data_IF_467591410143
#
_entry.id   IF_467591410143
#
_cell.length_a   1.000
_cell.length_b   1.000
_cell.length_c   1.000
_cell.angle_alpha   90.00
_cell.angle_beta   90.00
_cell.angle_gamma   90.00
#
_symmetry.space_group_name_H-M   'P 1'
#
loop_
_entity.id
_entity.type
_entity.pdbx_description
1 polymer ?
#
# COMPACT_ATOMS: atom_id res chain seq x y z
N UNK A 1 28.28 20.45 -3.33
CA UNK A 1 27.70 19.50 -2.93
C UNK A 1 26.68 19.41 -4.41
N UNK A 2 25.83 20.00 -5.24
CA UNK A 2 25.56 20.16 -6.29
C UNK A 2 26.12 19.50 -7.63
N UNK A 3 27.34 20.15 -7.94
CA UNK A 3 27.90 18.95 -9.05
C UNK A 3 28.27 18.06 -9.16
N UNK A 4 29.05 17.43 -7.31
CA UNK A 4 28.87 16.05 -7.43
C UNK A 4 28.06 15.65 -7.72
N UNK A 5 26.75 15.66 -7.15
CA UNK A 5 25.32 14.77 -6.95
C UNK A 5 25.07 14.73 -8.86
N UNK A 6 25.31 16.06 -9.42
CA UNK A 6 25.02 15.64 -10.84
C UNK A 6 25.72 15.06 -11.89
N UNK A 7 27.21 14.95 -11.48
CA UNK A 7 28.59 14.03 -11.83
C UNK A 7 28.29 12.66 -11.54
N UNK A 8 27.79 12.27 -10.23
CA UNK A 8 27.32 10.74 -9.87
C UNK A 8 25.97 10.29 -10.88
N UNK A 9 25.11 11.18 -11.22
CA UNK A 9 23.38 11.28 -11.22
C UNK A 9 23.69 11.28 -13.17
N UNK A 10 24.98 11.50 -13.72
CA UNK A 10 25.16 11.38 -15.36
C UNK A 10 25.68 9.82 -15.18
N UNK A 11 26.60 9.63 -14.27
CA UNK A 11 27.47 8.08 -14.58
C UNK A 11 26.44 7.31 -14.22
N UNK A 12 25.68 7.48 -13.22
CA UNK A 12 24.29 6.16 -12.90
C UNK A 12 23.55 6.10 -13.83
N UNK A 13 22.83 7.15 -14.86
CA UNK A 13 22.28 7.44 -16.25
C UNK A 13 23.00 6.20 -17.06
N UNK A 14 24.04 6.04 -17.82
CA UNK A 14 24.79 5.66 -18.20
C UNK A 14 25.61 4.91 -18.26
N UNK A 15 25.51 4.51 -16.94
CA UNK A 15 25.94 2.98 -16.62
C UNK A 15 24.53 1.63 -16.65
N UNK A 16 23.75 2.70 -16.13
CA UNK A 16 22.45 1.70 -16.33
C UNK A 16 21.98 1.59 -17.83
N UNK A 17 22.22 2.79 -18.40
CA UNK A 17 21.81 2.45 -20.01
C UNK A 17 22.40 1.73 -20.85
N UNK A 18 23.65 1.34 -20.82
CA UNK A 18 24.79 0.57 -20.91
C UNK A 18 24.25 -0.96 -20.33
N UNK A 19 24.14 -1.32 -19.40
CA UNK A 19 23.35 -2.79 -18.71
C UNK A 19 22.21 -2.75 -19.16
N UNK A 20 20.90 -2.03 -19.59
CA UNK A 20 19.72 -2.51 -20.03
C UNK A 20 20.21 -3.01 -21.68
N UNK A 21 20.81 -2.08 -22.11
CA UNK A 21 21.15 -2.12 -24.16
C UNK A 21 21.91 -3.68 -23.79
N UNK A 22 22.95 -4.02 -22.83
CA UNK A 22 23.38 -5.26 -23.07
C UNK A 22 22.62 -6.49 -22.97
N UNK A 23 22.37 -5.91 -21.88
CA UNK A 23 21.04 -6.99 -21.70
C UNK A 23 19.50 -7.38 -22.68
N UNK A 24 19.35 -6.07 -23.19
CA UNK A 24 18.44 -6.00 -24.32
C UNK A 24 18.68 -6.60 -26.00
N UNK A 25 20.08 -6.77 -25.95
CA UNK A 25 20.61 -7.18 -27.48
C UNK A 25 20.61 -8.88 -26.88
N UNK A 26 21.28 -9.37 -25.92
CA UNK A 26 21.25 -10.97 -25.41
C UNK A 26 19.96 -11.24 -25.41
N UNK A 27 18.78 -10.25 -24.73
CA UNK A 27 17.49 -10.70 -24.88
C UNK A 27 16.81 -11.11 -26.52
N UNK A 28 17.36 -10.30 -27.25
CA UNK A 28 16.87 -10.31 -28.69
C UNK A 28 17.78 -11.24 -29.68
N UNK A 29 18.81 -11.35 -29.25
CA UNK A 29 19.17 -12.56 -29.83
C UNK A 29 19.01 -14.24 -29.55
N UNK A 30 18.71 -14.06 -28.03
CA UNK A 30 18.36 -15.53 -27.85
C UNK A 30 16.73 -15.52 -27.93
N UNK A 31 16.28 -14.46 -28.37
CA UNK A 31 14.19 -14.79 -28.80
C UNK A 31 13.93 -14.98 -27.48
N UNK A 32 14.47 -14.32 -26.10
CA UNK A 32 13.73 -14.57 -24.43
C UNK A 32 13.58 -13.04 -24.03
N UNK A 33 12.87 -12.46 -23.81
CA UNK A 33 12.55 -11.40 -23.26
C UNK A 33 12.59 -11.41 -21.79
N UNK A 34 13.01 -10.26 -21.47
CA UNK A 34 13.40 -10.27 -20.16
C UNK A 34 12.55 -8.98 -19.28
N UNK A 35 12.09 -9.60 -18.02
CA UNK A 35 11.61 -8.60 -17.32
C UNK A 35 11.88 -8.22 -15.92
N UNK A 36 11.68 -7.23 -15.57
CA UNK A 36 12.36 -6.79 -14.14
C UNK A 36 11.18 -6.54 -13.07
N UNK A 37 11.14 -7.31 -11.75
CA UNK A 37 10.26 -6.52 -11.06
C UNK A 37 10.80 -6.01 -9.97
N UNK A 38 9.74 -4.28 -9.67
CA UNK A 38 10.79 -3.98 -8.44
C UNK A 38 9.76 -3.44 -7.69
N UNK A 39 9.44 -4.10 -6.75
CA UNK A 39 8.98 -3.42 -5.48
C UNK A 39 9.12 -2.44 -4.53
N UNK A 40 7.94 -1.61 -4.02
CA UNK A 40 8.42 -0.37 -2.87
C UNK A 40 9.35 0.57 -4.01
N UNK A 41 8.48 0.79 -5.03
CA UNK A 41 9.53 1.47 -6.34
C UNK A 41 9.68 3.39 -6.23
N UNK A 42 8.52 3.81 -4.87
CA UNK A 42 8.66 5.15 -4.96
C UNK A 42 9.38 5.02 -3.66
N UNK A 43 10.43 4.44 -3.10
CA UNK A 43 11.47 4.28 -1.92
C UNK A 43 13.10 4.90 -3.11
N UNK A 44 13.13 4.76 -4.13
CA UNK A 44 13.83 4.93 -5.48
C UNK A 44 13.83 6.97 -5.23
N UNK A 45 15.22 7.36 -5.30
CA UNK A 45 15.64 8.99 -5.32
C UNK A 45 15.37 9.23 -6.75
N UNK A 46 15.15 10.41 -6.84
CA UNK A 46 14.50 11.45 -7.93
C UNK A 46 15.63 10.69 -8.83
N UNK A 47 16.78 11.00 -8.70
CA UNK A 47 17.82 10.79 -9.61
C UNK A 47 18.05 9.41 -10.20
N UNK A 48 17.55 8.16 -9.59
CA UNK A 48 17.77 6.73 -9.93
C UNK A 48 16.56 6.52 -10.59
N UNK A 49 14.96 7.24 -10.23
CA UNK A 49 14.48 6.80 -10.84
C UNK A 49 14.14 7.63 -12.31
N UNK A 50 15.03 8.84 -12.49
CA UNK A 50 15.10 9.31 -13.98
C UNK A 50 16.44 8.90 -14.47
N UNK A 51 17.45 7.70 -14.08
CA UNK A 51 18.15 7.05 -14.45
C UNK A 51 17.30 5.81 -15.20
N UNK A 52 16.07 5.20 -14.08
CA UNK A 52 15.62 3.84 -14.27
C UNK A 52 14.91 4.32 -16.16
N UNK A 53 14.17 5.00 -16.00
CA UNK A 53 13.18 5.74 -17.16
C UNK A 53 13.97 6.16 -18.39
N UNK A 54 15.73 6.35 -18.16
CA UNK A 54 16.28 7.31 -19.29
C UNK A 54 16.89 5.81 -20.21
N UNK A 55 16.78 4.30 -18.87
CA UNK A 55 17.51 3.11 -19.24
C UNK A 55 16.57 2.75 -20.07
N UNK A 56 15.43 2.42 -19.67
CA UNK A 56 13.98 1.50 -20.23
C UNK A 56 13.35 2.22 -21.10
N UNK A 57 13.75 3.71 -21.56
CA UNK A 57 13.34 4.67 -22.72
C UNK A 57 14.53 4.09 -23.95
N UNK A 58 15.29 4.05 -23.46
CA UNK A 58 16.67 3.97 -24.92
C UNK A 58 16.23 2.34 -25.74
N UNK A 59 16.22 1.60 -24.20
CA UNK A 59 15.93 -0.30 -24.66
C UNK A 59 14.79 -0.53 -25.80
N UNK A 60 13.57 0.78 -25.39
CA UNK A 60 12.65 0.64 -26.10
C UNK A 60 12.75 1.64 -27.76
N UNK A 61 13.42 2.73 -27.60
CA UNK A 61 14.00 3.22 -29.11
C UNK A 61 14.65 1.81 -29.53
N UNK A 62 15.32 1.13 -28.83
CA UNK A 62 16.22 0.00 -29.85
C UNK A 62 15.30 -1.31 -30.25
N UNK A 63 14.04 -1.05 -29.71
CA UNK A 63 13.01 -2.51 -30.14
C UNK A 63 13.13 -3.58 -29.27
N UNK A 64 14.39 -3.76 -28.09
CA UNK A 64 14.76 -4.52 -27.13
C UNK A 64 13.80 -5.30 -26.87
N UNK A 65 13.38 -6.28 -26.21
CA UNK A 65 12.44 -7.16 -24.90
C UNK A 65 12.63 -7.44 -23.78
N UNK A 66 12.98 -5.65 -23.14
CA UNK A 66 13.64 -5.46 -21.68
C UNK A 66 11.98 -5.13 -21.42
N UNK A 67 11.20 -5.47 -19.98
CA UNK A 67 9.90 -4.82 -19.79
C UNK A 67 10.26 -4.84 -18.09
N UNK A 68 9.77 -3.27 -17.50
CA UNK A 68 9.61 -3.20 -16.05
C UNK A 68 7.99 -3.44 -15.62
N UNK A 69 8.54 -3.90 -14.24
CA UNK A 69 6.85 -4.31 -13.24
C UNK A 69 6.97 -3.42 -12.44
N UNK A 70 6.84 -2.33 -11.97
CA UNK A 70 7.02 -1.62 -10.57
C UNK A 70 5.66 -1.74 -9.98
N UNK A 71 6.04 -1.91 -8.56
CA UNK A 71 4.77 -1.60 -7.76
C UNK A 71 5.38 -0.80 -6.75
N UNK A 72 4.14 -0.19 -5.93
CA UNK A 72 4.41 1.05 -5.02
C UNK A 72 3.16 1.92 -4.57
N UNK A 73 3.22 2.79 -3.77
CA UNK A 73 2.29 3.31 -3.26
C UNK A 73 1.84 4.50 -3.91
N UNK A 74 0.70 5.34 -4.29
CA UNK A 74 0.56 6.28 -4.92
C UNK A 74 1.00 6.86 -5.24
N UNK A 75 1.95 8.00 -4.10
CA UNK A 75 2.87 8.61 -4.97
C UNK A 75 3.64 8.87 -6.05
N UNK A 76 3.66 7.32 -6.65
CA UNK A 76 4.43 6.78 -7.54
C UNK A 76 4.28 7.68 -8.72
N UNK A 77 2.85 8.47 -8.86
CA UNK A 77 2.09 9.09 -9.73
C UNK A 77 2.74 10.38 -10.26
N UNK A 78 2.96 10.94 -9.20
CA UNK A 78 3.40 12.16 -9.00
C UNK A 78 4.91 11.89 -9.40
N UNK A 79 5.60 11.08 -8.52
CA UNK A 79 7.34 10.86 -8.79
C UNK A 79 7.41 11.04 -10.49
N UNK A 80 6.70 9.91 -11.12
CA UNK A 80 6.67 9.75 -12.61
C UNK A 80 6.48 11.32 -13.41
N UNK A 81 5.76 11.61 -13.08
CA UNK A 81 5.49 12.62 -13.81
C UNK A 81 5.92 14.30 -13.60
N UNK A 82 6.68 14.09 -12.21
CA UNK A 82 7.54 15.14 -12.17
C UNK A 82 8.90 15.26 -13.00
N UNK A 83 9.26 13.53 -13.72
CA UNK A 83 10.41 13.64 -14.53
C UNK A 83 10.42 14.00 -15.86
N UNK A 84 10.14 13.30 -16.79
CA UNK A 84 9.56 13.91 -18.26
C UNK A 84 8.73 13.54 -18.91
N UNK A 85 8.32 14.34 -19.75
CA UNK A 85 6.97 14.20 -20.47
C UNK A 85 6.78 12.99 -21.20
N UNK A 86 7.69 12.02 -21.29
CA UNK A 86 7.93 10.84 -22.09
C UNK A 86 7.64 9.53 -21.14
N UNK A 87 7.80 9.98 -19.97
CA UNK A 87 7.48 9.02 -18.72
C UNK A 87 5.91 8.19 -18.93
N UNK A 88 5.32 9.22 -19.10
CA UNK A 88 4.14 9.55 -18.89
C UNK A 88 3.21 8.18 -19.92
N UNK A 89 4.40 8.40 -21.02
CA UNK A 89 3.98 7.04 -22.16
C UNK A 89 4.52 5.59 -22.15
N UNK A 90 5.52 5.48 -20.94
CA UNK A 90 6.32 4.68 -21.09
C UNK A 90 5.66 3.57 -20.12
N UNK A 91 4.71 4.19 -19.04
CA UNK A 91 4.20 3.22 -18.17
C UNK A 91 2.72 3.18 -18.34
N UNK A 92 2.51 1.97 -18.19
CA UNK A 92 0.62 1.66 -18.00
C UNK A 92 0.22 1.53 -16.67
N UNK A 93 -0.31 2.51 -16.03
CA UNK A 93 -0.61 2.36 -14.54
C UNK A 93 -2.32 0.91 -14.29
N UNK A 94 -2.04 0.73 -13.25
CA UNK A 94 -2.71 -0.50 -12.67
C UNK A 94 -3.08 -0.33 -11.15
N UNK A 95 -3.96 0.33 -11.32
CA UNK A 95 -4.32 -0.01 -9.52
C UNK A 95 -4.83 -0.81 -8.72
N UNK A 96 -3.92 -1.27 -7.52
CA UNK A 96 -4.51 -2.92 -7.06
C UNK A 96 -5.32 -2.14 -5.93
N UNK A 97 -6.59 -2.69 -5.58
CA UNK A 97 -7.30 -2.35 -4.24
C UNK A 97 -7.41 -3.84 -3.39
N UNK A 98 -8.27 -4.06 -2.40
CA UNK A 98 -8.93 -4.86 -2.12
C UNK A 98 -9.33 -5.68 -3.23
N UNK A 99 -9.66 -7.29 -2.61
CA UNK A 99 -10.13 -8.20 -3.30
C UNK A 99 -11.52 -8.14 -3.08
N UNK A 100 -12.21 -8.47 -4.21
CA UNK A 100 -13.95 -8.66 -4.39
C UNK A 100 -14.30 -9.61 -3.77
N UNK A 101 -15.26 -9.97 -3.53
CA UNK A 101 -16.03 -11.08 -2.45
C UNK A 101 -15.52 -12.56 -3.12
N UNK A 102 -15.46 -12.89 -4.47
CA UNK A 102 -15.12 -14.12 -5.15
C UNK A 102 -13.73 -14.02 -5.26
N UNK A 103 -12.39 -12.74 -4.94
CA UNK A 103 -11.24 -13.16 -5.46
C UNK A 103 -11.09 -13.65 -3.76
N UNK A 104 -11.24 -12.85 -2.45
CA UNK A 104 -11.36 -13.24 -1.50
C UNK A 104 -11.45 -14.51 -0.98
N UNK A 105 -12.48 -14.73 -1.44
CA UNK A 105 -13.38 -16.82 -1.44
C UNK A 105 -12.16 -17.30 -2.27
N UNK A 106 -11.49 -17.68 -3.08
CA UNK A 106 -10.27 -18.37 -3.32
C UNK A 106 -9.43 -18.13 -2.70
N UNK A 107 -8.73 -17.10 -2.26
CA UNK A 107 -7.81 -16.49 -1.44
C UNK A 107 -7.63 -17.40 -0.28
N UNK A 108 -9.21 -17.42 0.33
CA UNK A 108 -10.16 -18.21 1.45
C UNK A 108 -9.63 -19.57 1.45
N UNK A 109 -10.48 -20.41 0.48
CA UNK A 109 -10.45 -21.70 -0.19
C UNK A 109 -9.04 -22.81 -0.87
N UNK A 110 -8.48 -21.97 -1.73
CA UNK A 110 -7.61 -22.72 -2.09
C UNK A 110 -6.49 -22.93 -1.40
N UNK A 111 -6.37 -22.04 -0.47
CA UNK A 111 -4.90 -22.58 0.56
C UNK A 111 -5.07 -24.10 1.16
N UNK A 112 -6.35 -23.78 1.67
CA UNK A 112 -6.83 -25.38 2.25
C UNK A 112 -7.20 -26.23 1.58
N UNK A 113 -7.47 -26.65 0.71
CA UNK A 113 -8.28 -27.47 -0.40
C UNK A 113 -7.38 -28.86 -0.16
N UNK A 114 -5.60 -28.76 -0.40
CA UNK A 114 -5.36 -29.94 -0.51
C UNK A 114 -4.87 -30.51 1.38
N UNK A 115 -5.79 -29.77 2.29
CA UNK A 115 -5.39 -30.06 3.80
C UNK A 115 -7.17 -31.33 3.93
N UNK A 116 -7.98 -30.70 2.85
CA UNK A 116 -9.11 -31.76 2.67
C UNK A 116 -10.08 -30.61 4.26
N UNK A 117 -9.53 -29.35 4.29
CA UNK A 117 -10.73 -28.25 4.79
C UNK A 117 -11.55 -27.07 4.12
N UNK A 118 -12.16 -26.96 4.65
CA UNK A 118 -13.66 -26.30 3.67
C UNK A 118 -13.92 -25.00 4.99
N UNK A 119 -14.56 -23.68 4.57
CA UNK A 119 -15.34 -22.90 5.01
C UNK A 119 -16.97 -22.75 4.77
N UNK A 120 -17.51 -22.71 5.78
CA UNK A 120 -18.71 -22.55 5.01
C UNK A 120 -19.33 -21.17 4.42
N UNK A 121 -20.16 -21.04 3.42
CA UNK A 121 -20.03 -19.82 2.96
C UNK A 121 -20.53 -18.29 4.19
N UNK A 122 -20.74 -19.01 5.06
CA UNK A 122 -21.38 -17.76 6.12
C UNK A 122 -19.85 -17.01 6.96
N UNK A 123 -19.04 -18.15 6.95
CA UNK A 123 -17.62 -18.01 7.47
C UNK A 123 -16.85 -17.15 6.43
N UNK A 124 -17.19 -17.34 5.29
CA UNK A 124 -16.10 -16.82 4.10
C UNK A 124 -16.70 -15.51 4.21
N UNK A 125 -17.78 -15.13 4.17
CA UNK A 125 -19.19 -13.79 4.53
C UNK A 125 -18.07 -12.86 5.56
N UNK A 126 -18.56 -13.48 6.99
CA UNK A 126 -18.01 -12.84 8.02
C UNK A 126 -16.42 -12.66 7.93
N UNK A 127 -15.26 -13.75 7.10
CA UNK A 127 -13.42 -12.77 7.12
C UNK A 127 -13.96 -12.02 6.41
N UNK A 128 -14.84 -12.03 4.84
CA UNK A 128 -14.62 -11.06 4.00
C UNK A 128 -15.04 -9.39 4.99
N UNK A 129 -16.27 -9.23 5.59
CA UNK A 129 -16.78 -8.27 6.57
C UNK A 129 -15.76 -7.32 6.96
N UNK A 130 -14.82 -8.44 8.23
CA UNK A 130 -14.31 -8.16 8.95
C UNK A 130 -12.52 -7.70 8.51
N UNK A 131 -12.07 -8.38 7.26
CA UNK A 131 -11.14 -7.85 6.44
C UNK A 131 -11.61 -7.27 5.29
N UNK A 132 -12.48 -6.65 5.08
CA UNK A 132 -12.72 -5.71 4.38
C UNK A 132 -11.49 -6.45 2.52
N UNK A 133 -11.50 -7.20 2.41
CA UNK A 133 -10.60 -8.16 0.98
C UNK A 133 -9.30 -7.68 1.21
N UNK A 134 -9.30 -6.89 2.43
CA UNK A 134 -7.56 -7.29 2.50
C UNK A 134 -6.51 -8.20 2.31
N UNK A 135 -6.16 -8.56 1.58
CA UNK A 135 -4.96 -9.80 1.23
C UNK A 135 -4.33 -10.34 2.45
N UNK A 136 -3.87 -9.66 3.27
CA UNK A 136 -2.58 -9.84 4.56
C UNK A 136 -3.83 -10.25 5.19
N UNK A 137 -5.01 -9.59 5.96
CA UNK A 137 -5.69 -9.58 6.66
C UNK A 137 -6.72 -10.97 6.87
N UNK A 138 -7.26 -11.22 5.32
CA UNK A 138 -7.67 -12.73 5.26
C UNK A 138 -6.61 -13.64 5.71
N UNK A 139 -5.56 -13.80 5.19
CA UNK A 139 -4.51 -14.84 5.53
C UNK A 139 -4.15 -14.73 6.69
N UNK A 140 -4.18 -13.87 7.89
CA UNK A 140 -3.86 -13.53 8.80
C UNK A 140 -5.15 -13.94 9.88
N UNK A 141 -6.14 -13.24 9.30
CA UNK A 141 -7.64 -14.08 10.33
C UNK A 141 -7.93 -15.66 9.84
N UNK A 142 -7.26 -15.81 8.41
CA UNK A 142 -7.69 -17.37 8.35
C UNK A 142 -6.37 -18.38 9.00
N UNK A 143 -5.25 -17.91 9.12
CA UNK A 143 -4.23 -18.64 9.92
C UNK A 143 -5.06 -19.16 11.50
N UNK A 144 -5.27 -18.02 11.85
CA UNK A 144 -5.98 -17.89 13.14
C UNK A 144 -6.63 -19.07 13.28
N UNK A 145 -7.90 -19.00 12.40
CA UNK A 145 -9.05 -20.00 13.10
C UNK A 145 -8.51 -21.24 12.08
N UNK A 146 -7.96 -21.55 11.01
CA UNK A 146 -7.16 -22.89 10.72
C UNK A 146 -6.36 -23.29 12.07
N UNK A 147 -5.67 -22.50 13.04
CA UNK A 147 -5.24 -23.10 13.96
C UNK A 147 -5.80 -23.60 15.18
N UNK A 148 -7.39 -23.12 15.24
CA UNK A 148 -7.75 -23.36 16.88
C UNK A 148 -9.07 -24.25 16.16
N UNK A 149 -9.10 -24.19 15.01
CA UNK A 149 -10.75 -25.78 14.74
C UNK A 149 -9.73 -26.88 14.24
N UNK A 150 -10.16 -27.91 14.99
CA UNK A 150 -10.29 -29.26 15.05
C UNK A 150 -11.30 -29.77 13.90
N UNK A 151 -11.97 -29.21 13.23
CA UNK A 151 -13.09 -29.60 12.49
C UNK A 151 -12.44 -29.42 10.97
N UNK A 152 -13.01 -30.49 9.83
CA UNK A 152 -12.71 -30.15 8.55
C UNK A 152 -13.68 -29.16 7.82
N UNK A 153 -14.41 -28.71 8.50
CA UNK A 153 -15.48 -28.08 7.64
C UNK A 153 -15.24 -26.61 9.14
N UNK A 154 -14.92 -25.57 8.65
CA UNK A 154 -15.05 -24.25 9.35
C UNK A 154 -16.27 -23.08 9.13
N UNK A 155 -17.02 -23.15 10.56
CA UNK A 155 -18.10 -22.14 10.56
C UNK A 155 -17.80 -21.00 11.07
N UNK A 156 -19.16 -20.36 10.64
CA UNK A 156 -19.30 -19.31 11.27
C UNK A 156 -18.16 -18.50 13.01
N UNK A 157 -19.24 -19.18 13.28
CA UNK A 157 -18.90 -19.23 14.87
C UNK A 157 -17.21 -19.40 15.34
N UNK A 158 -16.69 -20.76 14.50
CA UNK A 158 -14.71 -20.64 14.76
C UNK A 158 -14.21 -19.15 13.90
N UNK A 159 -14.77 -18.30 13.04
CA UNK A 159 -14.55 -17.43 12.85
C UNK A 159 -14.34 -16.24 13.83
N UNK A 160 -15.84 -16.15 14.23
CA UNK A 160 -16.09 -15.25 15.41
C UNK A 160 -15.37 -15.27 16.49
N UNK A 161 -14.96 -16.72 17.01
CA UNK A 161 -13.81 -16.99 17.84
C UNK A 161 -12.33 -16.05 17.77
N UNK A 162 -12.17 -16.52 16.62
CA UNK A 162 -10.82 -15.98 16.29
C UNK A 162 -10.68 -14.40 16.43
N UNK A 163 -11.94 -13.79 16.23
CA UNK A 163 -11.74 -12.01 15.86
C UNK A 163 -10.84 -11.18 16.92
N UNK A 164 -10.86 -11.61 18.18
CA UNK A 164 -10.17 -11.06 19.29
C UNK A 164 -8.36 -10.91 18.97
N UNK A 165 -8.19 -12.41 18.82
CA UNK A 165 -6.95 -12.57 18.73
C UNK A 165 -6.73 -12.09 17.15
N UNK A 166 -6.88 -11.65 16.59
CA UNK A 166 -6.88 -11.36 14.99
C UNK A 166 -6.58 -9.55 15.23
N UNK A 167 -7.90 -9.00 15.72
CA UNK A 167 -7.26 -7.64 16.02
C UNK A 167 -6.11 -7.64 17.31
N UNK A 168 -6.16 -8.21 18.10
CA UNK A 168 -5.13 -8.09 18.89
C UNK A 168 -3.70 -8.34 18.69
N UNK A 169 -3.62 -9.24 17.73
CA UNK A 169 -2.85 -9.47 16.87
C UNK A 169 -2.03 -8.16 16.13
N UNK A 170 -3.40 -7.37 14.90
CA UNK A 170 -2.79 -6.25 14.45
C UNK A 170 -2.78 -4.94 15.23
N UNK A 171 -3.17 -4.73 16.40
CA UNK A 171 -2.69 -3.81 17.27
C UNK A 171 -1.67 -3.82 17.72
N UNK A 172 -0.81 -4.77 18.33
CA UNK A 172 0.47 -5.39 18.86
C UNK A 172 1.67 -5.28 18.03
N UNK A 173 1.33 -5.52 16.30
CA UNK A 173 2.19 -5.58 15.66
C UNK A 173 1.90 -4.40 14.31
N UNK A 174 0.80 -4.88 13.85
CA UNK A 174 0.99 -4.19 12.64
C UNK A 174 0.61 -2.69 12.29
N UNK A 175 -0.57 -2.32 13.47
CA UNK A 175 -1.31 -1.25 13.62
C UNK A 175 -0.15 -0.45 14.28
N UNK A 176 0.39 -0.69 15.69
CA UNK A 176 1.11 0.29 16.61
C UNK A 176 2.70 0.46 15.95
N UNK A 177 3.44 -0.53 14.67
CA UNK A 177 4.12 -0.07 14.26
C UNK A 177 4.20 0.79 12.89
N UNK A 178 2.73 1.17 12.91
CA UNK A 178 2.87 1.95 11.58
C UNK A 178 2.49 4.00 12.78
N UNK A 179 1.77 3.78 13.21
CA UNK A 179 1.35 4.94 14.63
C UNK A 179 2.67 5.39 15.45
N UNK A 180 3.51 4.49 15.66
CA UNK A 180 4.48 4.98 16.65
C UNK A 180 5.49 5.78 15.85
N UNK A 181 5.69 5.59 13.67
CA UNK A 181 6.42 6.29 12.97
C UNK A 181 5.73 7.58 13.18
N UNK A 182 4.54 7.80 13.45
CA UNK A 182 3.77 9.16 13.43
C UNK A 182 4.05 10.29 14.69
N UNK A 183 4.66 11.41 14.25
CA UNK A 183 4.71 12.93 14.96
C UNK A 183 3.63 12.63 15.75
N UNK A 184 3.74 13.58 16.93
CA UNK A 184 2.64 13.89 17.73
C UNK A 184 1.67 14.74 16.80
N UNK A 185 2.25 16.19 15.92
CA UNK A 185 0.99 16.34 14.71
C UNK A 185 0.20 15.25 14.07
N UNK A 186 1.28 14.66 13.61
CA UNK A 186 0.55 13.19 12.84
C UNK A 186 -0.51 12.37 13.33
N UNK A 187 0.12 12.16 15.14
CA UNK A 187 -1.46 11.76 15.50
C UNK A 187 -2.31 12.15 15.80
N UNK A 188 -1.89 13.73 16.00
CA UNK A 188 -3.51 14.37 16.24
C UNK A 188 -4.43 14.65 14.96
N UNK A 189 -3.80 14.41 13.67
CA UNK A 189 -4.23 14.50 12.52
C UNK A 189 -5.22 13.07 12.44
N UNK A 190 -4.13 12.08 13.03
CA UNK A 190 -5.18 10.57 13.02
C UNK A 190 -6.47 11.06 13.57
N UNK A 191 -6.28 11.38 14.47
CA UNK A 191 -7.41 11.38 15.82
C UNK A 191 -8.55 12.18 15.30
N UNK A 192 -8.53 13.27 14.59
CA UNK A 192 -9.35 14.18 14.19
C UNK A 192 -9.95 13.75 12.89
N UNK A 193 -9.10 12.69 11.91
CA UNK A 193 -10.08 11.67 10.90
C UNK A 193 -11.02 10.78 11.77
N UNK A 194 -10.74 10.11 12.39
CA UNK A 194 -11.26 9.35 13.31
C UNK A 194 -12.15 9.71 13.90
N UNK A 195 -12.30 11.21 14.53
CA UNK A 195 -13.13 11.90 14.77
C UNK A 195 -14.47 12.48 14.42
N UNK A 196 -14.33 12.04 12.87
CA UNK A 196 -14.97 12.41 11.54
C UNK A 196 -16.44 11.79 11.70
N UNK A 197 -16.15 10.50 12.19
CA UNK A 197 -17.38 9.39 12.18
C UNK A 197 -16.60 8.12 11.13
N UNK A 198 -17.52 8.51 9.80
CA UNK A 198 -17.32 8.00 8.91
C UNK A 198 -16.46 7.92 7.80
N UNK A 199 -15.67 7.43 7.19
CA UNK A 199 -14.79 7.80 6.09
C UNK A 199 -14.62 6.91 4.84
N UNK A 200 -14.51 7.44 3.50
CA UNK A 200 -13.66 8.44 3.63
C UNK A 200 -14.53 9.86 4.47
N UNK A 201 -13.49 10.76 4.84
CA UNK A 201 -13.75 12.37 5.68
C UNK A 201 -13.24 13.09 4.51
N UNK A 202 -13.83 14.88 4.75
CA UNK A 202 -13.58 16.06 4.40
C UNK A 202 -11.86 16.25 4.46
N UNK A 203 -11.34 17.03 3.99
CA UNK A 203 -10.11 18.02 4.48
C UNK A 203 -10.25 19.19 5.70
N UNK A 204 -11.84 19.36 5.39
CA UNK A 204 -12.69 20.53 6.11
C UNK A 204 -12.91 20.05 7.32
N UNK A 205 -13.34 19.01 7.20
CA UNK A 205 -14.33 18.14 8.62
C UNK A 205 -12.62 17.91 9.34
N UNK A 206 -11.46 17.05 8.87
CA UNK A 206 -10.31 17.18 9.67
C UNK A 206 -10.04 18.36 10.66
N UNK A 207 -9.70 19.61 9.43
CA UNK A 207 -9.77 20.59 10.01
C UNK A 207 -10.69 21.60 10.88
N UNK A 208 -11.84 21.43 11.02
CA UNK A 208 -12.78 21.61 11.62
C UNK A 208 -12.34 20.65 13.31
N UNK A 209 -12.22 19.44 13.39
CA UNK A 209 -12.03 18.90 14.71
C UNK A 209 -10.56 19.13 14.75
N UNK A 210 -9.37 19.62 14.25
CA UNK A 210 -8.33 20.24 14.90
C UNK A 210 -8.14 21.53 15.01
N UNK A 211 -9.45 22.63 15.57
CA UNK A 211 -9.93 23.85 15.21
C UNK A 211 -8.51 24.36 14.64
N UNK A 212 -8.19 24.53 13.71
CA UNK A 212 -7.49 25.14 12.59
C UNK A 212 -8.21 25.32 11.26
N UNK A 213 -7.04 25.88 10.66
CA UNK A 213 -7.55 26.47 9.13
C UNK A 213 -6.85 24.93 8.12
N UNK A 214 -7.42 24.53 7.16
CA UNK A 214 -7.29 23.63 6.23
C UNK A 214 -5.77 24.20 5.49
N UNK A 215 -5.36 25.45 5.46
CA UNK A 215 -4.02 25.54 4.74
C UNK A 215 -2.87 25.15 6.13
N UNK A 216 -3.45 25.58 7.22
CA UNK A 216 -2.45 25.66 8.59
C UNK A 216 -2.13 23.56 8.61
N UNK A 217 -3.05 22.82 8.17
CA UNK A 217 -2.74 21.31 8.31
C UNK A 217 -2.11 20.49 7.30
N UNK A 218 -1.50 21.45 6.06
CA UNK A 218 -1.61 21.19 4.51
C UNK A 218 -0.33 20.05 4.80
N UNK A 219 0.61 20.76 5.79
CA UNK A 219 2.14 20.10 5.43
C UNK A 219 1.89 18.66 6.29
N UNK A 220 1.28 18.64 7.32
CA UNK A 220 1.13 16.81 8.15
C UNK A 220 0.46 16.33 7.33
N UNK A 221 -0.70 16.74 6.29
CA UNK A 221 -1.45 15.97 5.50
C UNK A 221 -0.99 15.17 4.47
N UNK A 222 0.35 16.12 4.07
CA UNK A 222 1.32 15.71 2.59
C UNK A 222 2.41 14.67 3.18
N UNK A 223 2.63 15.06 4.94
CA UNK A 223 3.71 13.86 5.23
C UNK A 223 3.20 12.57 5.61
N UNK A 224 1.82 12.51 6.15
CA UNK A 224 1.23 11.15 6.41
C UNK A 224 0.59 10.46 4.94
N UNK A 225 0.39 11.33 3.70
CA UNK A 225 0.14 10.63 2.84
C UNK A 225 1.58 10.31 2.12
N UNK A 226 2.70 10.92 2.40
CA UNK A 226 3.92 10.23 2.25
C UNK A 226 4.37 9.16 3.03
N UNK A 227 4.19 9.13 4.36
CA UNK A 227 4.12 7.68 4.91
C UNK A 227 3.64 6.67 4.86
N UNK A 228 2.02 6.62 3.76
CA UNK A 228 1.90 5.66 3.16
C UNK A 228 0.19 5.33 4.52
N UNK A 229 0.31 6.37 5.36
CA UNK A 229 -1.20 6.21 6.56
C UNK A 229 -2.03 6.40 6.01
N UNK A 230 -2.64 7.61 5.58
CA UNK A 230 -3.76 7.92 4.63
C UNK A 230 -3.20 8.19 3.03
N UNK A 231 -4.51 8.27 2.43
CA UNK A 231 -4.50 8.61 0.84
C UNK A 231 -5.48 9.33 0.61
N UNK A 232 -5.45 10.05 -0.83
CA UNK A 232 -6.85 10.75 -1.13
C UNK A 232 -7.83 10.23 -1.96
N UNK A 233 -8.70 9.93 -1.40
CA UNK A 233 -9.69 9.32 -2.17
C UNK A 233 -10.45 9.82 -3.70
N UNK A 234 -10.85 11.11 -3.03
CA UNK A 234 -11.32 11.87 -3.95
C UNK A 234 -11.02 13.04 -3.91
N UNK A 235 -11.25 14.21 -4.32
CA UNK A 235 -10.74 15.58 -4.08
C UNK A 235 -11.42 16.06 -3.15
N UNK A 236 -10.39 16.37 -1.67
CA UNK A 236 -10.39 16.90 -0.80
C UNK A 236 -11.09 15.56 0.41
N UNK A 237 -11.08 14.47 -0.43
CA UNK A 237 -11.55 13.36 0.66
C UNK A 237 -10.45 12.56 0.78
N UNK A 238 -10.05 11.95 2.43
CA UNK A 238 -9.02 10.98 2.74
C UNK A 238 -9.78 10.43 3.72
N UNK A 239 -8.90 8.82 3.52
CA UNK A 239 -8.82 7.84 4.11
C UNK A 239 -7.51 6.94 4.27
N UNK A 240 -7.79 6.32 5.16
CA UNK A 240 -6.47 5.13 5.87
C UNK A 240 -6.32 4.48 4.45
N UNK A 241 -5.10 4.43 4.28
CA UNK A 241 -4.23 3.18 3.72
C UNK A 241 -4.90 1.82 3.69
N UNK A 242 -5.22 1.26 5.04
CA UNK A 242 -5.33 -0.19 5.44
C UNK A 242 -6.98 0.07 6.16
N UNK A 243 -7.51 -0.87 6.03
CA UNK A 243 -8.79 -1.11 7.14
C UNK A 243 -8.51 -1.41 8.42
N UNK A 244 -9.46 -0.86 9.13
CA UNK A 244 -9.13 -0.93 10.60
C UNK A 244 -8.58 -0.68 11.11
N UNK A 245 -7.94 0.33 10.73
CA UNK A 245 -6.67 1.40 11.30
C UNK A 245 -7.44 2.27 12.29
N UNK A 246 -8.18 2.79 11.52
CA UNK A 246 -9.90 3.77 12.15
C UNK A 246 -10.17 3.13 13.98
N UNK A 247 -10.72 1.40 13.85
CA UNK A 247 -10.71 0.91 15.14
C UNK A 247 -9.32 0.79 15.63
N UNK A 248 -8.15 0.51 15.49
CA UNK A 248 -6.79 0.71 16.36
C UNK A 248 -7.19 1.76 16.79
N UNK A 249 -7.14 2.83 16.41
CA UNK A 249 -7.26 4.34 16.80
C UNK A 249 -7.96 4.07 18.10
N UNK A 250 -9.76 4.08 17.83
CA UNK A 250 -10.77 4.23 19.05
C UNK A 250 -10.21 3.20 20.03
N UNK A 251 -9.35 2.12 19.88
CA UNK A 251 -9.24 1.61 21.12
C UNK A 251 -7.89 2.25 21.55
N UNK A 252 -7.36 3.22 21.50
CA UNK A 252 -6.03 3.90 22.08
C UNK A 252 -6.91 4.42 23.41
N UNK A 253 -5.78 4.39 24.42
CA UNK A 253 -6.11 5.27 25.34
C UNK A 253 -5.89 6.87 25.14
N UNK A 254 -4.72 7.43 24.87
CA UNK A 254 -4.43 8.38 24.15
C UNK A 254 -5.48 9.60 23.33
N UNK A 255 -6.41 8.12 22.29
CA UNK A 255 -7.49 8.94 21.44
C UNK A 255 -8.54 9.26 22.45
N UNK A 256 -8.84 8.26 23.16
CA UNK A 256 -9.81 8.78 23.72
C UNK A 256 -9.99 9.80 24.90
N UNK A 257 -8.20 10.03 25.40
CA UNK A 257 -8.26 11.31 26.18
C UNK A 257 -7.84 12.74 25.59
N UNK A 258 -7.90 12.64 24.27
CA UNK A 258 -7.99 13.78 23.16
C UNK A 258 -9.91 13.85 22.68
N UNK A 259 -10.34 13.17 22.64
CA UNK A 259 -11.82 12.95 21.95
C UNK A 259 -12.16 13.91 23.22
N UNK A 260 -12.19 13.17 24.54
CA UNK A 260 -13.42 13.87 25.53
C UNK A 260 -12.44 15.22 25.67
N UNK A 261 -11.45 16.03 25.10
CA UNK A 261 -10.96 17.63 25.50
C UNK A 261 -11.21 17.93 24.37
#
# INVERSE_FOLDING_TARGET
MQDRDLYLSNNLTQSLTDVFTTIGETAQKTETPICFFIDEIQYMKQNQLRSLIAALHRTNQLGYPVMIVGAGLPKIYKMLSDEKSYSERLFVYKQVDSLTYEQSKKAIEEPVRKFHVSYTENAIKKIVEITKGYPFFIQQLCQIVYKRTDSSVIEYSDVDQGIDEFLKMLDDGFFRSRYERCAESDKKFIFAMVKCGELPCTISNVAKNLHKSVSSISTTRAQLISKGIIYPVRYKELDFTVPEFSGFIQRLDEYKQWDEN
#
